data_IF_755920574696
#
_entry.id   IF_755920574696
#
_cell.length_a   1.000
_cell.length_b   1.000
_cell.length_c   1.000
_cell.angle_alpha   90.00
_cell.angle_beta   90.00
_cell.angle_gamma   90.00
#
_symmetry.space_group_name_H-M   'P 1'
#
loop_
_entity.id
_entity.type
_entity.pdbx_description
1 polymer ?
#
# COMPACT_ATOMS: atom_id res chain seq x y z
N UNK A 1 5.01 19.08 -22.10
CA UNK A 1 4.36 17.37 -20.78
C UNK A 1 4.40 17.89 -19.71
N UNK A 2 4.72 18.19 -18.61
CA UNK A 2 3.53 19.04 -17.47
C UNK A 2 2.35 19.04 -18.31
N UNK A 3 2.12 20.38 -19.32
CA UNK A 3 0.86 20.35 -19.63
C UNK A 3 0.32 19.66 -20.01
N UNK A 4 0.44 18.26 -20.49
CA UNK A 4 -0.07 17.40 -20.43
C UNK A 4 -0.80 16.26 -19.41
N UNK A 5 0.51 16.23 -18.24
CA UNK A 5 -0.03 16.00 -17.24
C UNK A 5 -1.12 16.78 -16.31
N UNK A 6 -1.14 18.15 -16.13
CA UNK A 6 -2.40 18.67 -16.20
C UNK A 6 -3.50 18.24 -17.29
N UNK A 7 -3.20 18.36 -18.09
CA UNK A 7 -4.48 18.01 -18.88
C UNK A 7 -5.28 16.56 -18.47
N UNK A 8 -4.48 15.81 -18.14
CA UNK A 8 -4.87 14.80 -17.70
C UNK A 8 -4.52 14.02 -16.39
N UNK A 9 -4.89 15.24 -14.93
CA UNK A 9 -4.88 15.35 -13.76
C UNK A 9 -3.86 14.40 -13.28
N UNK A 10 -2.65 14.22 -14.01
CA UNK A 10 -1.25 13.86 -13.12
C UNK A 10 -0.97 12.66 -13.67
N UNK A 11 -2.38 11.96 -14.64
CA UNK A 11 -2.44 10.31 -15.16
C UNK A 11 -1.70 10.36 -15.60
N UNK A 12 -0.13 9.75 -15.76
CA UNK A 12 0.94 9.43 -16.38
C UNK A 12 1.12 8.80 -17.32
N UNK A 13 -0.07 7.50 -17.59
CA UNK A 13 -0.97 6.86 -18.84
C UNK A 13 -1.39 7.76 -19.99
N UNK A 14 -2.44 8.34 -19.49
CA UNK A 14 -3.02 9.11 -20.03
C UNK A 14 -2.59 10.36 -20.87
N UNK A 15 -1.29 10.97 -19.86
CA UNK A 15 -0.16 12.05 -20.49
C UNK A 15 0.94 11.36 -21.47
N UNK A 16 1.45 10.06 -21.21
CA UNK A 16 2.09 9.45 -22.10
C UNK A 16 1.61 9.22 -23.46
N UNK A 17 -0.04 8.58 -23.19
CA UNK A 17 -0.84 8.48 -24.77
C UNK A 17 -1.08 9.75 -25.42
N UNK A 18 -1.21 10.63 -24.78
CA UNK A 18 -1.57 12.19 -25.59
C UNK A 18 -0.20 12.49 -26.01
N UNK A 19 0.57 12.57 -25.54
CA UNK A 19 2.00 13.06 -25.75
C UNK A 19 2.75 11.86 -26.93
N UNK A 20 2.22 10.61 -26.69
CA UNK A 20 2.34 9.66 -27.83
C UNK A 20 4.03 8.88 -27.78
N UNK A 21 4.20 9.03 -26.73
CA UNK A 21 5.13 8.24 -25.89
C UNK A 21 4.72 7.06 -24.88
N UNK A 22 6.07 6.03 -25.34
CA UNK A 22 5.28 5.03 -24.21
C UNK A 22 5.54 5.05 -23.09
N UNK A 23 4.91 4.87 -21.95
CA UNK A 23 4.73 4.54 -19.93
C UNK A 23 6.29 4.56 -19.90
N UNK A 24 6.78 3.76 -19.94
CA UNK A 24 8.31 3.78 -19.74
C UNK A 24 9.61 5.28 -19.84
N UNK A 25 9.09 5.26 -21.25
CA UNK A 25 10.04 6.79 -21.47
C UNK A 25 9.27 7.56 -20.71
N UNK A 26 8.34 7.68 -20.68
CA UNK A 26 7.70 9.22 -20.04
C UNK A 26 8.33 9.30 -18.59
N UNK A 27 8.73 7.82 -17.83
CA UNK A 27 9.06 8.13 -16.30
C UNK A 27 10.65 7.79 -16.60
N UNK A 28 11.15 7.68 -17.07
CA UNK A 28 12.77 8.06 -17.01
C UNK A 28 13.07 9.33 -17.78
N UNK A 29 11.84 9.82 -18.62
CA UNK A 29 12.30 11.42 -18.62
C UNK A 29 12.25 12.03 -17.28
N UNK A 30 11.03 11.35 -16.84
CA UNK A 30 10.94 12.94 -15.74
C UNK A 30 11.96 12.20 -14.17
N UNK A 31 12.48 11.22 -13.95
CA UNK A 31 13.27 10.55 -13.46
C UNK A 31 14.92 11.68 -13.86
N UNK A 32 15.25 11.32 -15.34
CA UNK A 32 16.01 12.63 -15.55
C UNK A 32 16.26 14.29 -15.52
N UNK A 33 15.07 14.64 -15.19
CA UNK A 33 14.90 15.47 -15.28
C UNK A 33 14.18 16.13 -13.36
N UNK A 34 14.80 16.75 -12.31
CA UNK A 34 14.37 16.63 -11.44
C UNK A 34 13.28 17.86 -11.41
N UNK A 35 13.72 19.30 -11.62
CA UNK A 35 12.65 20.49 -12.35
C UNK A 35 11.73 19.96 -12.68
N UNK A 36 11.07 19.22 -13.48
CA UNK A 36 10.31 18.54 -14.50
C UNK A 36 9.23 17.68 -13.44
N UNK A 37 9.82 16.76 -12.65
CA UNK A 37 9.25 15.56 -11.74
C UNK A 37 8.85 16.91 -10.75
N UNK A 38 9.78 17.97 -10.00
CA UNK A 38 8.34 18.65 -9.36
C UNK A 38 7.95 19.23 -9.51
N UNK A 39 7.35 20.17 -11.22
CA UNK A 39 6.53 20.22 -11.55
C UNK A 39 5.22 19.80 -12.02
N UNK A 40 5.76 18.31 -11.94
CA UNK A 40 4.62 17.25 -12.09
C UNK A 40 4.18 16.71 -10.69
N UNK A 41 5.07 16.90 -9.59
CA UNK A 41 4.11 16.93 -8.39
C UNK A 41 3.83 17.92 -7.72
N UNK A 42 3.69 18.99 -8.53
CA UNK A 42 2.62 20.08 -8.15
C UNK A 42 1.41 19.63 -8.94
N UNK A 43 1.21 19.20 -10.11
CA UNK A 43 0.08 18.93 -10.74
C UNK A 43 -0.88 17.91 -9.46
N UNK A 44 0.28 16.35 -9.27
CA UNK A 44 -0.41 16.05 -8.06
C UNK A 44 -1.36 16.54 -7.02
N UNK A 45 -0.59 17.61 -6.63
CA UNK A 45 -1.03 18.56 -5.19
C UNK A 45 -2.34 18.98 -5.87
N UNK A 46 -2.04 19.98 -7.06
CA UNK A 46 -3.08 20.84 -7.93
C UNK A 46 -4.39 19.83 -7.80
N UNK A 47 -4.63 18.25 -8.08
CA UNK A 47 -5.55 17.31 -8.10
C UNK A 47 -6.32 17.40 -6.96
N UNK A 48 -5.52 17.10 -6.34
CA UNK A 48 -5.62 16.71 -4.28
C UNK A 48 -6.23 17.88 -4.18
N UNK A 49 -6.05 19.13 -4.22
CA UNK A 49 -6.99 20.41 -3.24
C UNK A 49 -8.30 20.61 -4.46
N UNK A 50 -8.37 20.12 -5.61
CA UNK A 50 -9.85 20.07 -6.20
C UNK A 50 -10.40 18.90 -5.71
N UNK A 51 -9.70 17.75 -4.98
CA UNK A 51 -10.74 16.34 -5.12
C UNK A 51 -11.23 16.82 -3.51
N UNK A 52 -10.54 17.52 -2.40
CA UNK A 52 -10.71 18.22 -0.89
C UNK A 52 -11.65 19.08 -0.89
N UNK A 53 -11.86 19.84 -2.05
CA UNK A 53 -13.18 20.76 -2.58
C UNK A 53 -14.62 20.32 -2.78
N UNK A 54 -13.50 19.24 -3.83
CA UNK A 54 -15.26 18.07 -3.74
C UNK A 54 -15.66 17.82 -2.67
N UNK A 55 -14.90 16.87 -1.46
CA UNK A 55 -15.29 16.99 -0.52
C UNK A 55 -15.81 17.60 0.79
N UNK A 56 -15.59 18.79 0.50
CA UNK A 56 -16.04 19.84 1.16
C UNK A 56 -17.66 20.67 0.66
N UNK A 57 -17.51 20.00 -0.58
CA UNK A 57 -19.04 20.63 -1.56
C UNK A 57 -19.72 19.44 -0.45
N UNK A 58 -19.62 18.11 -1.04
CA UNK A 58 -20.73 17.34 -0.51
C UNK A 58 -21.03 17.47 0.91
N UNK A 59 -19.97 17.47 1.54
CA UNK A 59 -20.60 17.90 2.97
C UNK A 59 -21.46 18.95 3.13
N UNK A 60 -21.53 20.09 2.75
CA UNK A 60 -21.92 21.31 2.45
C UNK A 60 -23.77 20.83 1.63
N UNK A 61 -23.65 20.03 1.11
CA UNK A 61 -24.78 19.59 0.26
C UNK A 61 -25.37 18.08 1.06
N UNK A 62 -24.90 17.78 2.29
CA UNK A 62 -25.66 16.94 2.72
C UNK A 62 -25.51 15.41 2.77
N UNK A 63 -24.41 15.33 1.87
CA UNK A 63 -23.99 13.44 1.67
C UNK A 63 -23.49 13.24 2.91
N UNK A 64 -24.64 12.67 3.71
CA UNK A 64 -24.02 11.56 5.54
C UNK A 64 -23.02 10.81 5.01
N UNK A 65 -23.01 9.95 3.89
CA UNK A 65 -21.82 8.65 3.74
C UNK A 65 -20.22 9.68 4.24
N UNK A 66 -20.41 10.83 3.42
CA UNK A 66 -18.97 11.56 2.91
C UNK A 66 -18.76 12.19 4.28
N UNK A 67 -20.11 12.68 4.85
CA UNK A 67 -19.94 13.26 6.25
C UNK A 67 -19.07 12.52 6.97
N UNK A 68 -19.84 11.74 7.49
CA UNK A 68 -19.35 10.32 8.51
C UNK A 68 -17.80 10.11 7.96
N UNK A 69 -17.48 9.77 6.81
CA UNK A 69 -16.23 9.53 6.26
C UNK A 69 -15.27 10.28 6.61
N UNK A 70 -15.18 11.70 6.77
CA UNK A 70 -14.79 13.17 7.14
C UNK A 70 -14.35 12.93 8.52
N UNK A 71 -15.71 12.38 9.14
CA UNK A 71 -15.40 12.85 10.60
C UNK A 71 -14.69 11.66 11.12
N UNK A 72 -14.38 10.36 10.56
CA UNK A 72 -13.86 9.41 10.86
C UNK A 72 -12.06 9.14 10.56
N UNK A 73 -12.03 9.74 9.80
CA UNK A 73 -10.77 10.37 9.48
C UNK A 73 -9.76 11.63 10.41
N UNK A 74 -10.76 12.86 10.26
CA UNK A 74 -10.31 14.19 10.78
C UNK A 74 -10.69 14.38 11.89
N UNK A 75 -11.89 13.94 12.85
CA UNK A 75 -12.01 14.51 13.76
C UNK A 75 -11.92 13.34 14.98
N UNK A 76 -10.85 12.70 14.65
CA UNK A 76 -10.32 11.40 15.86
C UNK A 76 -10.22 12.22 17.16
N UNK A 77 -9.42 13.01 16.80
CA UNK A 77 -9.43 14.12 18.03
C UNK A 77 -10.91 14.54 18.89
N UNK A 78 -11.63 14.87 18.19
CA UNK A 78 -13.41 14.66 18.49
C UNK A 78 -13.94 13.70 19.18
N UNK A 79 -13.14 12.45 19.13
CA UNK A 79 -13.67 11.09 19.33
C UNK A 79 -14.76 10.19 18.26
N UNK A 80 -14.51 10.87 17.24
CA UNK A 80 -14.97 9.90 15.81
C UNK A 80 -14.18 9.04 15.36
N UNK A 81 -13.99 7.55 16.29
CA UNK A 81 -12.97 6.76 16.24
C UNK A 81 -14.13 4.97 16.42
N UNK A 82 -13.41 4.63 15.31
CA UNK A 82 -14.72 3.33 15.84
C UNK A 82 -13.63 2.13 16.17
N UNK A 83 -14.57 1.78 17.40
CA UNK A 83 -13.56 0.60 18.11
C UNK A 83 -13.47 -0.28 17.38
N UNK A 84 -12.49 -1.53 17.26
CA UNK A 84 -12.11 -2.69 16.43
C UNK A 84 -11.52 -3.65 17.27
N UNK A 85 -12.56 -5.05 17.12
CA UNK A 85 -11.98 -5.84 18.45
C UNK A 85 -11.41 -7.32 17.64
N UNK A 86 -10.18 -7.67 17.63
CA UNK A 86 -9.65 -8.16 16.60
C UNK A 86 -9.45 -9.37 17.59
N UNK A 87 -9.86 -10.56 17.54
CA UNK A 87 -9.63 -11.71 18.13
C UNK A 87 -9.83 -13.18 17.14
N UNK A 88 -9.28 -13.92 18.02
CA UNK A 88 -9.44 -15.05 17.04
C UNK A 88 -10.26 -16.00 17.11
N UNK A 89 -10.43 -17.51 16.60
CA UNK A 89 -11.31 -18.27 16.30
C UNK A 89 -12.19 -18.43 17.60
N UNK A 90 -13.45 -18.11 17.97
CA UNK A 90 -14.32 -18.32 19.15
C UNK A 90 -14.33 -17.32 20.04
N UNK A 91 -13.64 -15.96 19.09
CA UNK A 91 -13.11 -14.92 20.45
C UNK A 91 -12.03 -15.52 21.27
N UNK A 92 -11.06 -16.56 20.96
CA UNK A 92 -9.90 -16.52 21.63
C UNK A 92 -8.61 -15.97 21.20
N UNK A 93 -7.67 -16.51 21.59
CA UNK A 93 -6.03 -15.54 21.29
C UNK A 93 -5.86 -15.47 19.43
N UNK A 94 -5.50 -14.66 19.24
CA UNK A 94 -4.91 -14.68 17.69
C UNK A 94 -4.02 -15.73 17.11
N UNK A 95 -4.05 -16.85 16.80
CA UNK A 95 -3.47 -17.58 16.22
C UNK A 95 -2.28 -16.89 15.11
N UNK A 96 -0.76 -17.24 15.32
CA UNK A 96 0.33 -15.91 14.43
C UNK A 96 0.90 -17.79 14.09
N UNK A 97 0.98 -18.37 12.78
CA UNK A 97 2.04 -19.22 12.19
C UNK A 97 3.59 -18.38 11.85
N UNK A 98 4.14 -18.41 12.74
CA UNK A 98 5.71 -17.96 12.22
C UNK A 98 6.66 -19.05 12.18
N UNK A 99 7.17 -19.04 10.83
CA UNK A 99 8.21 -20.22 10.35
C UNK A 99 9.00 -19.39 11.33
N UNK A 100 9.59 -21.14 11.95
CA UNK A 100 10.65 -21.05 12.52
C UNK A 100 11.77 -20.54 12.06
N UNK A 101 12.47 -19.47 11.91
CA UNK A 101 13.71 -18.75 11.28
C UNK A 101 15.14 -19.79 12.09
N UNK A 102 15.47 -20.63 10.76
CA UNK A 102 16.53 -21.64 10.56
C UNK A 102 17.62 -20.70 11.02
N UNK A 103 17.97 -19.79 10.09
CA UNK A 103 19.28 -19.32 9.95
C UNK A 103 20.09 -18.64 11.00
N UNK A 104 19.77 -19.31 12.31
CA UNK A 104 20.43 -19.13 13.44
C UNK A 104 20.72 -20.51 14.17
N UNK A 105 20.61 -21.67 13.00
CA UNK A 105 20.95 -22.98 13.28
C UNK A 105 22.58 -23.37 12.42
N UNK A 106 23.17 -24.07 13.64
CA UNK A 106 24.81 -24.72 12.47
C UNK A 106 23.80 -26.23 11.67
N UNK A 107 25.03 -26.31 10.79
CA UNK A 107 25.00 -27.33 10.09
C UNK A 107 24.82 -28.44 10.51
N UNK A 108 25.20 -28.80 11.78
CA UNK A 108 24.99 -29.90 12.68
C UNK A 108 23.84 -30.17 13.34
N UNK A 109 23.45 -28.92 13.66
CA UNK A 109 21.96 -28.80 14.52
C UNK A 109 20.41 -29.30 13.41
N UNK A 110 20.80 -28.48 12.22
CA UNK A 110 19.88 -28.86 11.09
C UNK A 110 20.23 -30.28 10.76
N UNK A 111 21.07 -31.00 10.72
CA UNK A 111 20.87 -32.45 10.49
C UNK A 111 19.94 -32.96 11.48
N UNK A 112 20.41 -32.63 13.23
CA UNK A 112 20.17 -33.55 13.95
C UNK A 112 18.55 -33.21 13.81
N UNK A 113 17.98 -32.13 13.47
CA UNK A 113 16.19 -31.91 13.05
C UNK A 113 15.87 -32.77 11.88
N UNK A 114 16.45 -32.79 11.12
CA UNK A 114 16.33 -33.70 9.81
C UNK A 114 16.18 -35.07 10.08
N UNK A 115 16.90 -35.52 10.95
CA UNK A 115 17.16 -37.19 11.27
C UNK A 115 15.66 -37.15 12.03
N UNK A 116 15.75 -36.24 13.02
CA UNK A 116 14.42 -36.36 13.88
C UNK A 116 13.39 -36.24 13.92
N UNK A 117 12.91 -35.84 12.14
CA UNK A 117 11.59 -35.44 11.43
C UNK A 117 11.37 -36.85 10.50
N UNK A 118 12.99 -37.66 9.88
CA UNK A 118 12.84 -38.07 9.53
C UNK A 118 12.39 -39.50 9.60
N UNK A 119 12.75 -39.69 11.04
CA UNK A 119 12.23 -40.85 12.15
C UNK A 119 10.66 -40.64 12.37
N UNK A 120 10.08 -39.38 12.67
CA UNK A 120 8.57 -39.41 12.21
C UNK A 120 8.14 -39.64 11.29
N UNK A 121 8.33 -39.79 10.33
CA UNK A 121 7.74 -40.07 8.79
C UNK A 121 8.35 -41.12 8.24
N UNK A 122 9.06 -42.22 8.84
CA UNK A 122 9.55 -43.58 8.68
C UNK A 122 10.31 -43.77 7.38
N UNK A 123 11.17 -42.67 6.91
CA UNK A 123 11.89 -42.24 5.82
C UNK A 123 13.45 -42.22 6.25
N UNK A 124 14.08 -43.24 5.64
CA UNK A 124 15.50 -43.46 6.49
C UNK A 124 16.48 -42.63 5.33
N UNK A 125 17.25 -41.37 5.63
CA UNK A 125 17.90 -40.82 4.64
C UNK A 125 19.19 -41.27 4.07
N UNK A 126 19.25 -41.55 2.95
CA UNK A 126 21.00 -42.19 2.26
C UNK A 126 21.99 -41.01 2.64
N UNK A 127 23.23 -41.96 2.80
CA UNK A 127 24.54 -41.54 3.55
C UNK A 127 24.56 -40.70 2.20
#
# INVERSE_FOLDING_TARGET
MVDALRAHAGIKTAAAAALKVGKTTLYAFLKAHPNVMEAAADVDEEILDIAESQVVKAIREGDLPTVRWFLELKGKDRGYVRRVENTGKDGGPIETQQKPDLSKLSIEELEILAKGAAKREGKVWPM
#
